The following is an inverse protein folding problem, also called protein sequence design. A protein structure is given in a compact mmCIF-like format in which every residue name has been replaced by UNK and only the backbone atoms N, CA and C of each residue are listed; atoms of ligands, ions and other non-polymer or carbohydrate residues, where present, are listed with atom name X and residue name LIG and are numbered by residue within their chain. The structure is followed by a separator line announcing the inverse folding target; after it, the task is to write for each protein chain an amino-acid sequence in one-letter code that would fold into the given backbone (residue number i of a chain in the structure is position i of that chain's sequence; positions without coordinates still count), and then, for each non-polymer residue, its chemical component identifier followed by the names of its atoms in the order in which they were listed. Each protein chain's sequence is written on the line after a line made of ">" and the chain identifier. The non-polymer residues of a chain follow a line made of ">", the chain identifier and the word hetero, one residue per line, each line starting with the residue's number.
data_IF_910154493491
#
_entry.id   IF_910154493491
#
_cell.length_a   1.000
_cell.length_b   1.000
_cell.length_c   1.000
_cell.angle_alpha   90.00
_cell.angle_beta   90.00
_cell.angle_gamma   90.00
#
_symmetry.space_group_name_H-M   'P 1'
#
loop_
_entity.id
_entity.type
_entity.pdbx_description
1 polymer ?
#
# COMPACT_ATOMS: atom_id res chain seq x y z
N UNK A 1 -6.13 11.12 4.94
CA UNK A 1 -6.89 12.02 4.09
C UNK A 1 -6.25 11.89 2.49
N UNK A 2 -7.42 11.91 1.59
CA UNK A 2 -7.09 11.61 0.36
C UNK A 2 -5.79 12.71 -0.42
N UNK A 3 -5.28 12.33 -1.38
CA UNK A 3 -4.60 13.42 -1.83
C UNK A 3 -2.92 14.08 -0.77
N UNK A 4 -2.75 13.30 0.23
CA UNK A 4 -1.78 13.83 0.86
C UNK A 4 -0.47 13.31 0.53
N UNK A 5 -0.35 12.04 -0.71
CA UNK A 5 0.33 11.62 -1.69
C UNK A 5 1.10 10.11 -1.04
N UNK A 6 0.59 9.35 -0.40
CA UNK A 6 0.18 8.25 0.06
C UNK A 6 1.10 7.13 -1.05
N UNK A 7 0.15 6.98 -2.14
CA UNK A 7 0.70 5.98 -3.43
C UNK A 7 1.84 6.66 -4.09
N UNK A 8 2.36 7.98 -4.07
CA UNK A 8 3.67 8.37 -4.66
C UNK A 8 4.85 7.62 -3.36
N UNK A 9 4.28 7.69 -2.39
CA UNK A 9 5.92 7.58 -0.79
C UNK A 9 5.67 6.18 -1.09
N UNK A 10 4.47 5.24 -1.51
CA UNK A 10 4.73 4.22 -1.48
C UNK A 10 5.31 2.98 -2.76
N UNK A 11 5.38 4.05 -3.76
CA UNK A 11 6.04 3.37 -5.08
C UNK A 11 7.34 4.22 -4.86
N UNK A 12 7.77 4.78 -4.37
CA UNK A 12 8.95 5.70 -4.32
C UNK A 12 9.84 4.56 -2.99
N UNK A 13 9.38 4.49 -1.97
CA UNK A 13 9.63 2.70 -1.26
C UNK A 13 9.94 1.70 -1.70
N UNK A 14 9.00 1.60 -2.52
CA UNK A 14 9.71 0.43 -3.70
C UNK A 14 10.69 0.37 -4.18
N UNK A 15 10.83 1.29 -5.29
CA UNK A 15 11.87 1.55 -5.89
C UNK A 15 13.16 2.00 -4.24
N UNK A 16 13.50 2.60 -3.76
CA UNK A 16 14.03 2.14 -2.90
C UNK A 16 14.66 0.67 -2.10
N UNK A 17 13.71 0.34 -2.19
CA UNK A 17 13.70 -0.87 -1.25
C UNK A 17 14.52 -1.92 -2.59
N UNK A 18 14.17 -2.20 -4.27
CA UNK A 18 14.36 -2.55 -5.37
C UNK A 18 15.97 -2.18 -5.41
N UNK A 19 16.41 -0.90 -5.47
CA UNK A 19 18.05 -0.36 -5.71
C UNK A 19 18.95 -0.65 -4.40
N UNK A 20 18.14 -0.67 -3.03
CA UNK A 20 18.91 -1.08 -2.18
C UNK A 20 19.48 -2.31 -1.61
N UNK A 21 18.46 -3.19 -1.90
CA UNK A 21 18.45 -4.94 -1.68
C UNK A 21 18.45 -5.64 -2.81
N UNK A 22 19.40 -5.64 -3.91
CA UNK A 22 19.58 -6.23 -5.04
C UNK A 22 19.66 -8.16 -4.56
N UNK A 23 18.27 -8.64 -5.35
CA UNK A 23 18.14 -10.30 -4.74
C UNK A 23 17.08 -10.50 -3.88
N UNK A 24 16.51 -9.52 -3.02
CA UNK A 24 15.83 -9.31 -2.33
C UNK A 24 14.42 -9.63 -3.18
N UNK A 25 13.49 -10.54 -2.10
CA UNK A 25 12.21 -10.48 -2.79
C UNK A 25 11.18 -9.53 -2.31
N UNK A 26 11.04 -8.57 -3.06
CA UNK A 26 9.86 -7.38 -2.75
C UNK A 26 8.71 -7.80 -3.40
N UNK A 27 7.24 -7.40 -2.58
CA UNK A 27 6.05 -7.33 -2.85
C UNK A 27 5.30 -6.12 -2.38
N UNK A 28 5.08 -5.62 -4.14
CA UNK A 28 4.21 -4.21 -3.76
C UNK A 28 2.48 -4.63 -3.71
N UNK A 29 1.63 -4.53 -2.91
CA UNK A 29 0.08 -4.58 -2.78
C UNK A 29 -0.38 -3.17 -3.35
N UNK A 30 -0.87 -3.27 -4.18
CA UNK A 30 -2.15 -1.72 -4.30
C UNK A 30 -3.56 -2.44 -3.49
N UNK A 31 -3.71 -1.79 -2.60
CA UNK A 31 -4.82 -2.00 -1.49
C UNK A 31 -5.74 -0.71 -1.86
N UNK A 32 -5.51 -0.35 -2.66
CA UNK A 32 -6.86 1.08 -2.96
C UNK A 32 -7.27 1.03 -4.37
N UNK A 33 -8.62 1.50 -4.10
CA UNK A 33 -9.68 0.46 -5.44
C UNK A 33 -9.30 1.50 -6.66
N UNK A 34 -8.66 2.62 -6.63
CA UNK A 34 -8.42 3.28 -7.96
C UNK A 34 -7.45 2.33 -8.15
N UNK A 35 -6.48 1.93 -7.65
CA UNK A 35 -5.31 0.96 -8.66
C UNK A 35 -4.20 2.01 -8.94
N UNK A 36 -4.01 3.12 -8.24
CA UNK A 36 -2.90 4.13 -8.76
C UNK A 36 -1.53 3.68 -8.33
N UNK A 37 -1.18 2.70 -7.68
CA UNK A 37 0.26 2.20 -7.56
C UNK A 37 1.06 1.63 -8.53
N UNK A 38 -0.24 0.95 -9.07
CA UNK A 38 0.45 0.44 -10.56
C UNK A 38 1.00 1.09 -11.77
N UNK A 39 0.06 2.52 -11.84
CA UNK A 39 0.96 3.58 -12.72
C UNK A 39 1.55 4.36 -12.11
N UNK A 40 2.03 4.58 -11.12
CA UNK A 40 3.15 5.42 -10.31
C UNK A 40 4.32 4.40 -10.31
N UNK A 41 4.22 2.93 -10.58
CA UNK A 41 5.24 2.09 -10.49
C UNK A 41 5.19 1.31 -11.85
N UNK A 42 4.63 2.49 -13.00
CA UNK A 42 4.71 1.55 -14.59
C UNK A 42 4.06 -0.09 -14.71
N UNK A 43 3.54 -0.52 -14.16
CA UNK A 43 2.83 -1.96 -13.98
C UNK A 43 1.60 -2.02 -14.66
N UNK A 44 1.50 -2.59 -15.84
CA UNK A 44 0.16 -3.17 -16.63
C UNK A 44 -0.84 -4.37 -15.66
N UNK A 45 -1.63 -4.20 -15.29
CA UNK A 45 -2.59 -4.72 -14.36
C UNK A 45 -3.55 -5.59 -14.95
N UNK A 46 -3.59 -7.22 -15.91
CA UNK A 46 -4.84 -7.00 -16.10
C UNK A 46 -5.89 -7.82 -15.05
N UNK A 47 -5.71 -8.02 -14.36
CA UNK A 47 -6.45 -8.83 -13.25
C UNK A 47 -6.28 -8.41 -11.48
N UNK A 48 -7.27 -8.55 -10.68
CA UNK A 48 -7.21 -8.33 -9.34
C UNK A 48 -7.90 -9.61 -8.70
N UNK A 49 -7.24 -9.35 -7.28
CA UNK A 49 -7.87 -10.08 -6.31
C UNK A 49 -9.79 -10.45 -6.38
N UNK A 50 -9.89 -8.98 -6.64
CA UNK A 50 -11.69 -8.77 -6.79
C UNK A 50 -12.66 -9.60 -8.07
N UNK A 51 -11.50 -9.72 -8.51
CA UNK A 51 -11.87 -10.01 -9.70
C UNK A 51 -12.33 -12.01 -9.57
N UNK A 52 -11.15 -12.62 -8.74
CA UNK A 52 -11.33 -14.18 -8.26
C UNK A 52 -12.51 -13.98 -7.21
N UNK A 53 -12.67 -12.93 -6.02
CA UNK A 53 -14.26 -12.76 -5.83
C UNK A 53 -15.08 -12.70 -6.22
N UNK A 54 -15.30 -11.65 -7.30
CA UNK A 54 -16.83 -11.55 -7.78
C UNK A 54 -17.27 -12.77 -8.69
N UNK A 55 -16.21 -13.81 -9.30
CA UNK A 55 -16.76 -14.89 -9.83
C UNK A 55 -17.36 -16.18 -8.46
N UNK A 56 -16.67 -16.22 -7.78
CA UNK A 56 -17.02 -16.84 -6.60
C UNK A 56 -18.44 -16.34 -5.98
N UNK A 57 -18.56 -15.14 -5.57
CA UNK A 57 -19.79 -14.21 -5.46
C UNK A 57 -20.95 -14.61 -6.46
N UNK A 58 -21.19 -14.09 -7.75
CA UNK A 58 -21.69 -14.25 -9.15
C UNK A 58 -22.57 -16.04 -8.69
N UNK A 59 -21.10 -16.83 -9.40
CA UNK A 59 -21.32 -18.28 -9.41
C UNK A 59 -22.11 -18.72 -7.50
N UNK A 60 -21.99 -18.42 -6.80
CA UNK A 60 -23.14 -18.89 -5.39
C UNK A 60 -23.72 -18.20 -5.25
N UNK A 61 -24.37 -16.67 -5.95
CA UNK A 61 -25.84 -16.59 -6.25
C UNK A 61 -26.45 -17.25 -7.42
N UNK A 62 -26.08 -17.29 -8.44
CA UNK A 62 -26.52 -18.36 -9.60
C UNK A 62 -26.90 -19.73 -8.55
N UNK A 63 -26.69 -19.95 -7.65
CA UNK A 63 -26.53 -21.85 -7.18
C UNK A 63 -25.82 -22.25 -7.60
N UNK A 64 -24.65 -22.19 -7.98
CA UNK A 64 -23.50 -23.24 -8.54
C UNK A 64 -22.58 -23.67 -7.71
N UNK A 65 -22.80 -23.92 -6.80
CA UNK A 65 -22.28 -24.06 -4.84
C UNK A 65 -21.17 -24.56 -5.15
N UNK A 66 -20.82 -25.44 -6.32
CA UNK A 66 -19.54 -26.60 -6.39
C UNK A 66 -18.88 -25.86 -7.07
N UNK A 67 -18.83 -25.41 -8.10
CA UNK A 67 -17.90 -24.34 -8.96
C UNK A 67 -17.56 -23.10 -8.00
N UNK A 68 -17.94 -22.87 -7.47
CA UNK A 68 -18.04 -21.36 -5.89
C UNK A 68 -16.87 -22.18 -5.50
N UNK A 69 -17.08 -23.63 -4.82
CA UNK A 69 -16.06 -24.20 -3.72
C UNK A 69 -14.42 -24.10 -4.85
N UNK A 70 -14.73 -24.94 -5.85
CA UNK A 70 -13.62 -25.06 -6.91
C UNK A 70 -12.61 -23.67 -7.38
N UNK A 71 -13.36 -21.97 -7.31
CA UNK A 71 -12.73 -21.84 -7.91
C UNK A 71 -11.84 -20.73 -6.23
N UNK A 72 -12.58 -21.54 -4.79
CA UNK A 72 -12.11 -21.25 -4.24
C UNK A 72 -10.61 -21.95 -3.38
N UNK A 73 -10.67 -23.21 -3.69
CA UNK A 73 -9.78 -24.17 -4.12
C UNK A 73 -8.43 -24.21 -4.32
N UNK A 74 -8.79 -23.20 -5.79
CA UNK A 74 -7.93 -22.61 -6.59
C UNK A 74 -7.01 -21.75 -6.27
N UNK A 75 -7.84 -20.48 -5.80
CA UNK A 75 -7.52 -19.34 -5.49
C UNK A 75 -5.94 -19.03 -5.21
N UNK A 76 -4.95 -20.01 -4.74
CA UNK A 76 -3.75 -19.64 -4.11
C UNK A 76 -3.23 -19.49 -5.76
N UNK A 77 -3.63 -20.37 -6.29
CA UNK A 77 -2.91 -20.41 -7.81
C UNK A 77 -3.13 -19.22 -8.79
N UNK A 78 -4.75 -19.02 -8.62
CA UNK A 78 -5.24 -17.80 -9.11
C UNK A 78 -4.60 -16.61 -8.64
N UNK A 79 -4.69 -16.42 -7.18
CA UNK A 79 -3.63 -15.09 -7.06
C UNK A 79 -2.31 -15.27 -7.54
N UNK A 80 -1.48 -16.11 -6.81
CA UNK A 80 -0.12 -16.07 -8.07
C UNK A 80 -0.04 -15.96 -9.27
N UNK A 81 -0.95 -16.14 -10.35
CA UNK A 81 -1.49 -16.03 -11.77
C UNK A 81 -1.49 -14.54 -11.60
N UNK A 82 -2.47 -13.83 -10.61
CA UNK A 82 -2.68 -12.54 -10.90
C UNK A 82 -1.61 -11.47 -10.62
N UNK A 83 -0.54 -12.25 -9.78
CA UNK A 83 0.73 -10.95 -9.79
C UNK A 83 1.18 -10.88 -11.03
N UNK A 84 1.71 -9.67 -10.66
CA UNK A 84 2.74 -9.10 -12.52
C UNK A 84 4.06 -8.98 -11.67
N UNK A 85 4.89 -10.06 -12.46
CA UNK A 85 6.60 -9.94 -12.48
C UNK A 85 6.97 -8.97 -12.84
N UNK A 86 7.64 -8.18 -12.39
CA UNK A 86 8.71 -7.10 -12.52
C UNK A 86 10.40 -7.06 -12.12
N UNK A 87 10.38 -6.07 -12.95
CA UNK A 87 12.05 -6.02 -12.38
C UNK A 87 12.71 -5.10 -11.41
N UNK A 88 13.19 -6.64 -10.59
CA UNK A 88 13.11 -6.61 -9.20
C UNK A 88 12.16 -6.67 -8.29
N UNK A 89 11.19 -6.45 -8.36
CA UNK A 89 10.05 -6.61 -7.40
C UNK A 89 8.40 -7.85 -8.04
N UNK A 90 7.70 -8.05 -7.47
CA UNK A 90 6.38 -8.71 -7.95
C UNK A 90 5.54 -7.65 -7.35
N UNK A 91 4.23 -7.24 -8.54
CA UNK A 91 2.88 -6.81 -8.08
C UNK A 91 1.41 -6.94 -7.44
N UNK A 92 0.56 -7.17 -6.84
CA UNK A 92 -1.04 -7.52 -6.67
C UNK A 92 -1.48 -6.21 -6.35
N UNK A 93 -2.65 -6.31 -7.47
CA UNK A 93 -3.08 -5.65 -7.08
C UNK A 93 -5.01 -6.12 -6.63
N UNK A 94 -5.43 -4.99 -5.41
CA UNK A 94 -6.89 -6.08 -4.85
C UNK A 94 -7.78 -5.63 -5.24
N UNK A 95 -8.33 -4.33 -6.03
CA UNK A 95 -9.03 -4.14 -7.11
C UNK A 95 -10.50 -3.59 -6.12
N UNK A 96 -11.38 -3.61 -7.03
CA UNK A 96 -12.29 -2.75 -6.45
C UNK A 96 -13.67 -3.76 -6.26
N UNK A 97 -14.32 -3.91 -5.27
CA UNK A 97 -15.42 -4.72 -5.16
C UNK A 97 -17.01 -4.25 -5.49
N UNK A 98 -17.33 -4.44 -6.69
CA UNK A 98 -18.24 -4.66 -7.44
C UNK A 98 -19.57 -4.94 -6.77
N UNK A 99 -19.70 -5.99 -6.03
CA UNK A 99 -20.92 -6.07 -5.19
C UNK A 99 -21.13 -5.66 -3.57
N UNK A 100 -22.39 -5.26 -3.44
CA UNK A 100 -22.78 -4.77 -2.42
C UNK A 100 -23.14 -6.13 -1.58
N UNK A 101 -22.07 -6.88 -0.38
CA UNK A 101 -22.85 -7.71 0.18
C UNK A 101 -21.46 -8.18 1.20
N UNK A 102 -21.72 -8.59 2.45
CA UNK A 102 -20.93 -8.81 3.48
C UNK A 102 -20.35 -10.77 3.25
N UNK A 103 -19.12 -10.49 2.24
CA UNK A 103 -19.01 -12.05 2.24
C UNK A 103 -18.02 -12.09 2.82
N UNK A 104 -17.96 -12.00 4.28
CA UNK A 104 -16.84 -11.95 5.24
C UNK A 104 -15.93 -13.52 4.74
N UNK A 105 -16.59 -14.43 4.42
CA UNK A 105 -16.23 -15.86 4.68
C UNK A 105 -15.16 -15.95 3.40
N UNK A 106 -15.30 -15.09 2.56
CA UNK A 106 -14.91 -15.37 1.01
C UNK A 106 -13.60 -13.97 1.33
N UNK A 107 -13.98 -13.12 1.88
CA UNK A 107 -12.76 -12.22 2.38
C UNK A 107 -11.46 -12.57 3.18
N UNK A 108 -12.09 -13.36 4.12
CA UNK A 108 -11.14 -14.13 4.91
C UNK A 108 -9.92 -14.84 4.34
N UNK A 109 -10.85 -15.95 3.77
CA UNK A 109 -9.93 -17.16 2.65
C UNK A 109 -8.73 -16.11 1.74
N UNK A 110 -9.67 -14.89 1.30
CA UNK A 110 -8.85 -14.09 0.27
C UNK A 110 -7.62 -13.73 0.87
N UNK A 111 -8.04 -12.89 2.33
CA UNK A 111 -7.11 -12.71 2.94
C UNK A 111 -5.98 -13.48 3.86
N UNK A 112 -6.16 -14.55 4.33
CA UNK A 112 -5.10 -15.84 4.13
C UNK A 112 -4.25 -15.80 3.08
N UNK A 113 -4.62 -16.42 1.66
CA UNK A 113 -4.27 -16.45 0.81
C UNK A 113 -2.90 -15.75 0.53
N UNK A 114 -3.38 -13.81 0.61
CA UNK A 114 -2.30 -13.20 0.46
C UNK A 114 -1.63 -13.16 1.74
N UNK A 115 -2.24 -13.55 2.85
CA UNK A 115 -0.72 -13.45 3.88
C UNK A 115 0.38 -14.37 3.81
N UNK A 116 -0.50 -15.65 3.61
CA UNK A 116 0.53 -16.33 2.81
C UNK A 116 1.96 -16.62 1.93
N UNK A 117 1.08 -16.29 0.99
CA UNK A 117 2.01 -15.38 0.07
C UNK A 117 3.07 -14.62 0.22
N UNK A 118 2.37 -13.31 0.92
CA UNK A 118 3.22 -12.83 1.52
C UNK A 118 4.50 -12.66 2.36
N UNK A 119 4.33 -14.01 3.15
CA UNK A 119 5.47 -14.48 3.78
C UNK A 119 6.70 -15.06 3.03
N UNK A 120 6.33 -15.23 1.44
CA UNK A 120 7.34 -15.97 0.78
C UNK A 120 8.66 -14.30 0.11
N UNK A 121 7.88 -13.71 0.68
CA UNK A 121 8.92 -12.20 0.16
C UNK A 121 9.38 -11.37 1.72
N UNK A 122 10.89 -11.07 1.26
CA UNK A 122 11.90 -10.41 2.18
C UNK A 122 10.97 -8.92 2.48
N UNK A 123 10.32 -8.25 1.76
CA UNK A 123 9.81 -6.71 1.91
C UNK A 123 8.36 -6.70 1.06
N UNK A 124 7.43 -6.08 1.62
CA UNK A 124 6.00 -6.50 1.77
C UNK A 124 5.44 -4.85 1.56
N UNK A 125 5.18 -4.17 0.83
CA UNK A 125 4.53 -2.52 0.31
C UNK A 125 3.46 -2.80 0.58
N UNK A 126 2.29 -2.35 1.15
CA UNK A 126 1.10 -2.28 1.22
C UNK A 126 0.54 -0.61 0.85
N UNK A 127 0.31 -0.22 0.03
CA UNK A 127 -0.90 1.26 -0.34
C UNK A 127 -1.87 1.02 -0.14
N UNK A 128 -2.27 1.43 1.43
CA UNK A 128 -3.65 1.57 1.83
C UNK A 128 -4.50 3.18 1.68
N UNK A 129 -5.16 3.10 1.22
CA UNK A 129 -6.48 3.89 1.23
C UNK A 129 -6.64 4.77 2.27
N UNK A 130 -7.62 6.04 2.60
CA UNK A 130 -7.18 6.19 3.79
C UNK A 130 -7.98 5.85 4.91
N UNK A 131 -8.28 4.76 5.12
CA UNK A 131 -8.50 3.82 6.45
C UNK A 131 -8.45 2.27 6.57
N UNK A 132 -7.31 1.71 7.52
CA UNK A 132 -6.98 1.00 8.03
C UNK A 132 -7.79 -0.10 7.76
N UNK A 133 -9.38 -0.09 8.19
CA UNK A 133 -9.99 -1.09 7.94
C UNK A 133 -10.22 -1.45 6.77
N UNK A 134 -10.10 -0.91 5.67
CA UNK A 134 -9.65 -2.39 4.56
C UNK A 134 -8.87 -2.79 4.08
N UNK A 135 -7.43 -2.10 4.81
CA UNK A 135 -6.24 -3.03 4.91
C UNK A 135 -6.56 -4.25 6.05
N UNK A 136 -7.21 -4.13 6.51
CA UNK A 136 -7.72 -5.43 7.81
C UNK A 136 -8.15 -6.63 7.66
N UNK A 137 -9.32 -5.81 6.66
CA UNK A 137 -10.53 -6.46 6.39
C UNK A 137 -9.77 -7.75 5.04
N UNK A 138 -8.72 -7.15 4.07
CA UNK A 138 -8.92 -7.52 2.81
C UNK A 138 -7.64 -7.88 2.35
N UNK A 139 -6.48 -7.40 3.51
CA UNK A 139 -5.11 -7.65 2.99
C UNK A 139 -4.40 -8.20 4.14
N UNK A 140 -3.79 -7.66 5.29
CA UNK A 140 -3.43 -8.05 6.62
C UNK A 140 -4.07 -8.01 7.80
N UNK A 141 -3.62 -8.48 8.82
CA UNK A 141 -3.90 -7.93 9.79
C UNK A 141 -2.37 -7.78 11.14
N UNK A 142 -1.42 -8.14 10.23
CA UNK A 142 -0.05 -7.80 11.04
C UNK A 142 1.01 -7.06 10.01
N UNK A 143 1.76 -6.21 10.42
CA UNK A 143 2.99 -5.58 9.99
C UNK A 143 3.31 -5.62 10.37
N UNK A 144 5.15 -5.05 10.09
CA UNK A 144 6.09 -4.87 10.95
C UNK A 144 6.18 -3.39 11.03
N UNK A 145 5.94 -2.80 10.06
CA UNK A 145 6.06 -1.15 9.78
C UNK A 145 4.73 -0.96 9.41
N UNK A 146 4.40 0.43 10.70
CA UNK A 146 3.08 1.12 10.10
C UNK A 146 3.66 2.41 10.03
N UNK A 147 3.04 3.15 8.36
CA UNK A 147 3.90 4.35 8.26
C UNK A 147 3.00 5.52 7.84
N UNK A 148 1.82 6.25 8.66
CA UNK A 148 1.31 7.58 8.46
C UNK A 148 1.72 8.53 7.80
N UNK A 149 0.92 8.85 6.53
CA UNK A 149 1.37 10.53 5.91
C UNK A 149 0.80 10.92 5.95
N UNK A 150 1.03 12.24 6.47
CA UNK A 150 0.24 13.44 6.66
C UNK A 150 0.68 14.91 5.99
N UNK A 151 0.56 15.97 5.84
CA UNK A 151 0.80 17.58 5.33
C UNK A 151 0.99 18.13 6.65
N UNK A 152 1.51 19.29 6.70
CA UNK A 152 1.44 20.10 7.57
C UNK A 152 0.41 20.68 8.34
N UNK A 153 -0.96 20.52 8.06
CA UNK A 153 -2.02 20.88 8.13
C UNK A 153 -2.47 20.18 9.51
N UNK A 154 -3.53 20.89 10.17
CA UNK A 154 -3.67 20.15 11.63
C UNK A 154 -4.93 19.22 11.43
N UNK A 155 -5.24 19.46 10.26
CA UNK A 155 -6.21 18.16 9.63
C UNK A 155 -5.91 17.24 9.13
N UNK A 156 -4.81 16.93 8.98
CA UNK A 156 -3.90 16.27 8.22
C UNK A 156 -3.27 15.62 9.20
N UNK A 157 -3.07 15.94 10.26
CA UNK A 157 -2.59 15.43 11.39
C UNK A 157 -3.38 14.96 12.58
N UNK A 158 -5.06 15.51 12.29
CA UNK A 158 -6.11 14.78 13.11
C UNK A 158 -6.23 13.62 12.54
N UNK A 159 -5.85 13.40 11.58
CA UNK A 159 -6.69 11.97 10.69
C UNK A 159 -5.68 10.81 10.83
N UNK A 160 -4.60 11.17 10.74
CA UNK A 160 -3.23 10.38 11.81
C UNK A 160 -3.55 9.78 12.75
N UNK A 161 -3.93 10.81 13.52
CA UNK A 161 -4.20 10.27 14.99
C UNK A 161 -5.60 9.16 14.90
N UNK A 162 -6.87 9.48 14.00
CA UNK A 162 -8.03 8.50 14.13
C UNK A 162 -7.39 7.22 14.01
N UNK A 163 -6.63 7.56 12.71
CA UNK A 163 -5.84 6.17 11.41
C UNK A 163 -4.95 5.56 12.50
N UNK A 164 -4.33 6.23 13.39
CA UNK A 164 -3.69 5.14 14.67
C UNK A 164 -4.45 4.96 15.64
N UNK A 165 -5.24 5.16 15.99
CA UNK A 165 -5.98 4.42 16.93
C UNK A 165 -7.13 3.65 16.87
N UNK A 166 -7.31 3.78 15.00
CA UNK A 166 -8.20 2.95 14.55
C UNK A 166 -7.75 0.98 14.21
N UNK A 167 -6.08 1.54 13.85
CA UNK A 167 -4.97 0.93 14.08
C UNK A 167 -4.62 0.05 15.02
N UNK A 168 -4.35 0.33 16.55
CA UNK A 168 -4.38 0.12 17.81
C UNK A 168 -5.15 -1.05 18.00
N UNK A 169 -6.53 -1.08 17.52
CA UNK A 169 -7.59 -1.77 17.38
C UNK A 169 -7.93 -3.10 16.41
N UNK A 170 -7.12 -2.69 15.24
CA UNK A 170 -7.36 -3.68 14.18
C UNK A 170 -6.19 -4.46 13.49
N UNK A 171 -5.30 -3.70 13.94
CA UNK A 171 -3.50 -4.74 13.41
C UNK A 171 -3.01 -4.55 14.45
N UNK A 172 -2.02 -5.78 14.24
CA UNK A 172 -0.59 -5.53 15.29
C UNK A 172 0.63 -5.30 14.30
N UNK A 173 1.07 -4.18 15.37
CA UNK A 173 2.48 -3.65 14.45
C UNK A 173 3.65 -3.52 15.09
N UNK A 174 4.82 -3.87 14.71
CA UNK A 174 5.93 -3.51 15.54
C UNK A 174 6.28 -1.91 15.92
N UNK A 175 6.60 -1.63 14.72
CA UNK A 175 6.71 0.25 14.57
C UNK A 175 5.85 0.83 14.13
N UNK A 176 5.69 2.11 14.77
CA UNK A 176 5.04 3.30 13.72
C UNK A 176 5.78 4.38 13.67
N UNK A 177 5.07 5.35 12.36
CA UNK A 177 6.16 6.30 12.33
C UNK A 177 5.26 7.63 11.26
N UNK A 178 5.46 8.60 11.03
CA UNK A 178 4.97 9.69 10.63
C UNK A 178 5.67 10.35 9.03
N UNK A 179 5.48 10.35 8.08
CA UNK A 179 6.49 11.03 6.91
C UNK A 179 5.00 12.44 6.75
N UNK A 180 5.38 13.57 6.84
CA UNK A 180 4.78 14.79 6.38
C UNK A 180 5.28 15.17 5.03
N UNK A 181 4.56 14.77 4.49
CA UNK A 181 4.94 15.16 2.61
C UNK A 181 4.21 16.45 2.54
N UNK A 182 4.44 17.13 1.72
CA UNK A 182 4.04 18.39 0.52
C UNK A 182 4.62 19.53 1.65
N UNK A 183 5.62 19.43 2.51
CA UNK A 183 5.88 20.63 2.99
C UNK A 183 6.23 22.26 2.55
N UNK A 184 5.54 22.74 2.92
CA UNK A 184 5.54 24.19 2.42
C UNK A 184 6.57 25.42 3.16
N UNK A 185 5.95 25.31 4.34
CA UNK A 185 7.19 26.13 5.28
C UNK A 185 8.54 25.16 6.47
N UNK A 186 9.54 24.90 6.17
CA UNK A 186 10.00 24.27 7.28
C UNK A 186 9.87 24.94 8.41
N UNK A 187 9.91 25.95 8.75
CA UNK A 187 10.03 26.29 9.90
C UNK A 187 8.98 26.00 10.91
N UNK A 188 7.36 25.36 10.24
CA UNK A 188 6.74 24.69 11.35
C UNK A 188 6.51 23.35 10.99
N UNK A 189 7.34 22.73 11.26
CA UNK A 189 7.74 21.14 11.28
C UNK A 189 7.46 21.00 12.28
N UNK A 190 8.23 21.52 13.67
CA UNK A 190 8.14 21.25 14.78
C UNK A 190 6.62 21.79 15.65
N UNK A 191 5.54 21.94 14.69
CA UNK A 191 4.45 21.77 15.25
C UNK A 191 3.51 20.71 14.64
N UNK A 192 4.25 19.91 13.74
CA UNK A 192 3.68 18.84 13.35
C UNK A 192 4.17 17.80 14.06
N UNK A 193 3.30 17.12 15.55
CA UNK A 193 3.46 15.74 16.46
C UNK A 193 1.82 15.29 16.70
N UNK A 194 2.38 13.90 16.43
CA UNK A 194 1.28 12.87 17.04
C UNK A 194 2.15 12.22 18.02
N UNK A 195 1.13 12.11 19.01
CA UNK A 195 1.85 11.57 20.19
C UNK A 195 2.28 10.03 20.04
N UNK A 196 3.31 9.54 20.67
CA UNK A 196 3.87 8.60 20.68
C UNK A 196 4.05 7.77 18.97
N UNK A 197 4.65 8.61 18.22
CA UNK A 197 4.58 9.02 16.71
C UNK A 197 5.56 9.99 16.29
N UNK A 198 7.16 8.81 15.84
CA UNK A 198 8.33 9.53 15.35
C UNK A 198 7.96 10.32 14.01
N UNK A 199 8.07 11.47 13.79
CA UNK A 199 8.65 11.92 12.66
C UNK A 199 9.80 11.57 11.64
N UNK A 200 9.86 10.61 10.78
CA UNK A 200 10.61 9.86 9.78
C UNK A 200 11.18 10.84 8.56
N UNK A 201 10.59 11.79 8.25
CA UNK A 201 10.91 12.58 7.55
C UNK A 201 9.89 13.86 7.02
N UNK A 202 10.54 15.03 6.82
CA UNK A 202 9.80 16.32 6.09
C UNK A 202 10.00 15.96 4.71
N UNK A 203 9.01 16.30 3.93
CA UNK A 203 9.35 15.85 2.53
C UNK A 203 8.68 17.17 1.58
N UNK A 204 9.39 18.27 1.07
CA UNK A 204 9.30 18.87 0.80
C UNK A 204 8.23 19.30 -0.55
N UNK A 205 7.50 19.65 -0.90
CA UNK A 205 7.10 19.32 -2.75
C UNK A 205 8.06 19.45 -3.54
N UNK A 206 7.51 18.32 -4.48
CA UNK A 206 8.67 17.92 -5.28
C UNK A 206 8.13 18.43 -6.94
N UNK A 207 8.51 19.20 -7.36
CA UNK A 207 8.07 19.66 -9.06
C UNK A 207 8.59 18.43 -9.90
N UNK A 208 9.40 17.48 -9.90
CA UNK A 208 10.08 16.91 -10.70
C UNK A 208 8.84 15.75 -10.87
N UNK A 209 8.34 15.14 -9.55
CA UNK A 209 7.51 14.12 -9.30
C UNK A 209 6.54 14.54 -9.84
N UNK A 210 5.89 15.96 -9.69
CA UNK A 210 4.50 16.01 -9.77
C UNK A 210 4.48 16.54 -11.47
N UNK A 211 5.64 16.75 -12.13
CA UNK A 211 5.93 16.89 -13.54
C UNK A 211 5.79 15.08 -14.25
N UNK A 212 6.19 14.39 -13.66
CA UNK A 212 6.30 13.05 -14.38
C UNK A 212 4.94 12.40 -14.29
N UNK A 213 4.08 13.01 -12.54
CA UNK A 213 2.71 12.33 -12.50
C UNK A 213 1.63 12.39 -13.51
N UNK A 214 2.07 13.88 -14.04
CA UNK A 214 1.31 14.44 -14.92
C UNK A 214 1.34 13.90 -15.95
N UNK A 215 2.34 13.48 -16.54
CA UNK A 215 2.92 12.57 -17.80
C UNK A 215 2.77 11.23 -17.93
N UNK A 216 2.14 10.62 -16.75
CA UNK A 216 2.03 9.37 -16.34
C UNK A 216 3.50 8.54 -16.31
N UNK A 217 4.27 9.14 -15.92
CA UNK A 217 5.48 8.30 -15.44
C UNK A 217 5.79 7.74 -14.45
N UNK A 218 6.98 6.56 -14.63
CA UNK A 218 7.19 5.65 -13.31
C UNK A 218 7.83 6.37 -12.41
N UNK A 219 7.80 6.22 -11.10
CA UNK A 219 8.72 6.39 -10.12
C UNK A 219 10.09 6.29 -10.13
N UNK A 220 10.54 5.37 -11.15
CA UNK A 220 11.90 4.87 -11.65
C UNK A 220 12.19 5.64 -12.31
N UNK A 221 11.58 6.76 -13.29
CA UNK A 221 12.13 8.05 -14.03
C UNK A 221 12.52 8.99 -13.43
N UNK A 222 12.45 9.07 -12.17
CA UNK A 222 12.48 10.52 -10.98
C UNK A 222 14.43 10.24 -10.81
N UNK A 223 14.86 11.31 -10.86
CA UNK A 223 16.19 11.60 -10.01
C UNK A 223 16.43 10.95 -8.77
N UNK A 224 17.65 10.46 -8.41
CA UNK A 224 17.65 9.71 -7.02
C UNK A 224 17.68 11.19 -6.30
N UNK A 225 18.13 12.55 -6.41
CA UNK A 225 18.01 13.70 -5.90
C UNK A 225 16.86 14.46 -5.99
N UNK A 226 15.62 13.73 -6.00
CA UNK A 226 14.22 14.52 -6.14
C UNK A 226 13.98 14.19 -4.53
N UNK A 227 12.94 15.17 -3.87
CA UNK A 227 12.82 15.88 -3.16
C UNK A 227 12.14 14.28 -2.20
N UNK A 228 11.26 13.85 -2.92
CA UNK A 228 10.60 12.26 -2.53
C UNK A 228 11.58 11.22 -2.25
N UNK A 229 12.54 10.54 -3.25
CA UNK A 229 13.43 10.38 -3.19
C UNK A 229 14.07 10.35 -1.67
N UNK A 230 14.80 10.99 -1.70
CA UNK A 230 15.93 11.82 -0.68
C UNK A 230 14.69 11.68 0.49
N UNK A 231 13.82 11.97 0.71
CA UNK A 231 12.89 11.83 2.26
C UNK A 231 12.61 10.77 2.40
N UNK A 232 11.97 9.47 1.38
CA UNK A 232 11.57 8.23 1.65
C UNK A 232 13.33 7.35 2.13
N UNK A 233 14.43 8.02 1.43
CA UNK A 233 15.16 7.64 1.95
C UNK A 233 15.85 7.69 3.34
N UNK A 234 15.35 8.81 3.84
CA UNK A 234 15.75 8.99 5.23
C UNK A 234 14.48 8.62 6.14
N UNK A 235 13.51 8.41 5.40
CA UNK A 235 12.27 7.47 6.23
C UNK A 235 12.61 6.38 6.48
N UNK A 236 13.04 5.42 5.25
CA UNK A 236 13.89 4.13 5.76
C UNK A 236 14.97 4.19 6.50
N UNK A 237 15.28 4.56 6.79
CA UNK A 237 16.98 4.87 7.53
C UNK A 237 15.96 5.02 8.81
N UNK A 238 15.05 5.76 8.81
CA UNK A 238 15.20 6.44 10.33
C UNK A 238 13.90 4.98 11.23
N UNK A 239 13.09 4.36 10.36
CA UNK A 239 12.54 3.29 10.31
C UNK A 239 13.18 2.19 10.86
N UNK A 240 14.84 2.55 10.72
CA UNK A 240 15.76 1.19 10.57
C UNK A 240 15.57 0.18 9.93
N UNK A 241 15.21 0.19 8.49
CA UNK A 241 15.18 -0.71 7.18
C UNK A 241 16.60 -0.57 6.93
N UNK A 242 17.54 0.49 7.15
CA UNK A 242 18.67 0.17 6.22
C UNK A 242 19.60 0.54 7.81
#
# INVERSE_FOLDING_TARGET
>A
KGGVGKTSLCSAIVRELVEAFPGKRILAIDADPAVGLSTALGVHVEHTIDDIRNEVVQTSERGEYRQAIEVLNEARFRIFDTMVECDGFAFLAIGRPEAAGCYCSVNSYLKEVISMLANDFDYVVIDGEAGIEQISRRVMEQVSHLVLVTDQSAKGVNVCREIKEAADDLITYERIGMIVNRVVDPSMNDLVKLDGVDVLAYIPTDPIHAANDIHGKSVFELPEDSNIMVGVHQALHNLGIF
#
